data_IF_158482403653
#
_entry.id   IF_158482403653
#
_cell.length_a   1.000
_cell.length_b   1.000
_cell.length_c   1.000
_cell.angle_alpha   90.00
_cell.angle_beta   90.00
_cell.angle_gamma   90.00
#
_symmetry.space_group_name_H-M   'P 1'
#
loop_
_entity.id
_entity.type
_entity.pdbx_description
1 polymer ?
#
# COMPACT_ATOMS: atom_id res chain seq x y z
N UNK A 1 19.60 11.96 16.35
CA UNK A 1 19.77 10.68 15.59
C UNK A 1 18.29 10.33 14.89
N UNK A 2 17.92 10.65 13.47
CA UNK A 2 17.20 10.27 12.63
C UNK A 2 16.07 9.04 12.60
N UNK A 3 15.07 9.12 13.04
CA UNK A 3 14.10 8.52 12.82
C UNK A 3 14.08 6.87 13.15
N UNK A 4 15.01 6.04 12.53
CA UNK A 4 14.82 4.72 12.52
C UNK A 4 14.88 4.11 13.95
N UNK A 5 14.53 3.09 14.23
CA UNK A 5 14.24 1.93 15.28
C UNK A 5 15.68 1.84 15.93
N UNK A 6 16.45 2.35 16.08
CA UNK A 6 17.91 2.19 16.03
C UNK A 6 18.74 1.37 15.04
N UNK A 7 18.55 1.08 13.95
CA UNK A 7 19.36 0.33 12.96
C UNK A 7 19.70 1.18 11.65
N UNK A 8 21.50 1.14 11.72
CA UNK A 8 21.48 2.05 10.39
C UNK A 8 20.98 2.29 9.02
N UNK A 9 20.86 1.25 8.64
CA UNK A 9 20.37 0.46 7.50
C UNK A 9 18.75 0.59 7.25
N UNK A 10 18.27 1.02 8.00
CA UNK A 10 16.56 0.86 8.15
C UNK A 10 15.77 1.39 7.24
N UNK A 11 16.35 2.65 6.25
CA UNK A 11 15.95 3.10 5.17
C UNK A 11 16.03 2.32 3.99
N UNK A 12 17.13 1.44 3.85
CA UNK A 12 17.97 0.73 2.53
C UNK A 12 16.82 -0.33 3.30
N UNK A 13 16.60 -1.15 3.79
CA UNK A 13 16.04 -2.50 4.66
C UNK A 13 14.45 -2.41 4.14
N UNK A 14 14.32 -0.99 4.44
CA UNK A 14 12.71 -0.67 3.93
C UNK A 14 12.40 -0.54 2.31
N UNK A 15 13.40 -0.10 1.57
CA UNK A 15 13.19 -0.09 0.11
C UNK A 15 13.66 -1.48 -0.57
N UNK A 16 14.08 -2.14 0.19
CA UNK A 16 14.30 -3.92 -0.56
C UNK A 16 13.45 -4.68 0.02
N UNK A 17 12.48 -4.01 1.31
CA UNK A 17 11.21 -4.88 1.41
C UNK A 17 10.29 -4.74 0.51
N UNK A 18 10.12 -3.77 -0.10
CA UNK A 18 9.35 -3.10 -1.36
C UNK A 18 9.70 -3.55 -2.50
N UNK A 19 11.19 -3.29 -2.85
CA UNK A 19 11.56 -3.83 -3.90
C UNK A 19 10.97 -5.50 -4.37
N UNK A 20 11.21 -6.72 -2.94
CA UNK A 20 10.63 -8.14 -2.97
C UNK A 20 9.57 -8.27 -2.94
N UNK A 21 8.83 -7.48 -2.39
CA UNK A 21 7.18 -6.91 -2.88
C UNK A 21 6.95 -7.20 -4.23
N UNK A 22 6.99 -6.36 -4.69
CA UNK A 22 6.90 -5.58 -6.08
C UNK A 22 7.47 -7.04 -7.17
N UNK A 23 8.69 -7.44 -7.16
CA UNK A 23 9.00 -8.87 -7.62
C UNK A 23 8.04 -10.44 -7.06
N UNK A 24 7.49 -10.17 -6.16
CA UNK A 24 6.75 -11.09 -5.89
C UNK A 24 4.99 -10.94 -6.79
N UNK A 25 4.92 -9.60 -6.55
CA UNK A 25 3.69 -9.43 -7.24
C UNK A 25 3.40 -9.72 -8.70
N UNK A 26 4.64 -9.11 -9.40
CA UNK A 26 4.95 -9.82 -10.89
C UNK A 26 4.88 -10.93 -11.09
N UNK A 27 5.58 -12.12 -10.15
CA UNK A 27 5.80 -13.52 -10.12
C UNK A 27 3.90 -14.02 -10.30
N UNK A 28 3.26 -13.17 -9.14
CA UNK A 28 2.01 -13.47 -9.13
C UNK A 28 1.18 -13.74 -10.19
N UNK A 29 1.20 -12.22 -11.33
CA UNK A 29 0.50 -11.67 -12.04
C UNK A 29 1.35 -13.30 -13.59
N UNK A 30 2.39 -12.79 -13.39
CA UNK A 30 3.04 -14.08 -15.04
C UNK A 30 2.27 -15.25 -14.66
N UNK A 31 1.69 -15.81 -13.12
CA UNK A 31 1.28 -16.96 -13.05
C UNK A 31 0.23 -17.06 -13.15
N UNK A 32 -0.90 -15.99 -12.59
CA UNK A 32 -2.02 -16.12 -13.43
C UNK A 32 -2.37 -16.00 -14.50
N UNK A 33 -1.50 -15.63 -15.04
CA UNK A 33 -1.85 -15.24 -16.86
C UNK A 33 -1.06 -16.52 -17.36
N UNK A 34 -0.04 -17.35 -17.12
CA UNK A 34 0.30 -18.14 -17.70
C UNK A 34 -0.80 -19.72 -17.24
N UNK A 35 -1.65 -19.31 -16.01
CA UNK A 35 -2.67 -20.42 -15.88
C UNK A 35 -4.13 -20.03 -16.73
N UNK A 36 -4.29 -18.77 -17.21
CA UNK A 36 -5.24 -18.37 -17.97
C UNK A 36 -5.25 -18.39 -19.55
N UNK A 37 -4.03 -18.48 -19.46
CA UNK A 37 -3.15 -18.78 -20.87
C UNK A 37 -2.94 -20.64 -21.29
N UNK A 38 -3.82 -21.18 -20.53
CA UNK A 38 -4.48 -23.04 -21.21
C UNK A 38 -5.06 -22.74 -21.66
N UNK A 39 -5.27 -23.60 -23.02
CA UNK A 39 -6.62 -23.23 -24.17
C UNK A 39 -7.08 -24.13 -23.47
N UNK A 40 -8.65 -23.69 -23.14
CA UNK A 40 -9.68 -24.49 -23.16
C UNK A 40 -9.88 -25.44 -24.42
N UNK A 41 -10.08 -26.74 -23.59
CA UNK A 41 -9.79 -27.26 -25.27
C UNK A 41 -10.96 -28.25 -25.97
N UNK A 42 -10.70 -27.82 -27.45
CA UNK A 42 -11.24 -28.45 -28.68
C UNK A 42 -12.90 -28.06 -28.15
N UNK A 43 -13.78 -26.94 -29.34
CA UNK A 43 -14.81 -26.76 -29.67
C UNK A 43 -14.99 -28.11 -30.89
N UNK A 44 -15.39 -28.97 -30.65
CA UNK A 44 -15.72 -30.59 -30.92
C UNK A 44 -16.41 -29.91 -32.21
N UNK A 45 -15.44 -29.71 -33.74
CA UNK A 45 -16.72 -29.49 -34.72
C UNK A 45 -17.55 -30.38 -34.71
N UNK A 46 -18.75 -30.12 -34.79
CA UNK A 46 -19.91 -30.64 -34.58
C UNK A 46 -20.14 -30.56 -36.35
N UNK A 47 -19.70 -31.41 -37.13
CA UNK A 47 -19.79 -32.09 -38.28
C UNK A 47 -21.30 -32.02 -38.61
N UNK A 48 -22.20 -31.05 -39.20
CA UNK A 48 -23.31 -30.88 -39.78
C UNK A 48 -22.93 -31.86 -41.36
N UNK A 49 -22.80 -32.99 -41.34
CA UNK A 49 -22.88 -33.61 -42.50
C UNK A 49 -24.03 -34.75 -42.38
N UNK A 50 -24.82 -33.74 -43.36
CA UNK A 50 -26.27 -34.64 -43.62
C UNK A 50 -26.97 -35.86 -42.87
N UNK A 51 -28.15 -35.32 -42.82
CA UNK A 51 -29.51 -36.30 -43.11
C UNK A 51 -31.06 -35.35 -43.52
N UNK A 52 -30.97 -35.02 -44.64
CA UNK A 52 -32.46 -34.93 -45.21
C UNK A 52 -33.15 -36.08 -44.32
N UNK A 53 -34.02 -36.28 -43.44
CA UNK A 53 -35.09 -37.35 -43.15
C UNK A 53 -36.86 -36.56 -42.99
N UNK A 54 -37.31 -36.80 -43.49
CA UNK A 54 -38.71 -36.39 -43.41
C UNK A 54 -39.61 -36.97 -42.12
N UNK A 55 -40.07 -36.29 -41.31
CA UNK A 55 -41.44 -36.86 -40.85
C UNK A 55 -41.15 -37.84 -39.88
N UNK A 56 -41.84 -37.92 -38.37
CA UNK A 56 -42.80 -38.79 -38.17
C UNK A 56 -42.88 -38.27 -36.17
N UNK A 57 -43.94 -38.28 -36.28
CA UNK A 57 -44.08 -37.84 -34.61
C UNK A 57 -44.29 -38.67 -33.68
N UNK A 58 -43.84 -38.36 -32.48
CA UNK A 58 -44.10 -38.42 -31.22
C UNK A 58 -43.95 -37.36 -30.02
N UNK A 59 -45.05 -37.49 -29.27
CA UNK A 59 -45.08 -37.21 -28.04
C UNK A 59 -44.24 -37.89 -27.32
N UNK A 60 -43.23 -36.58 -26.65
CA UNK A 60 -42.41 -37.05 -25.85
C UNK A 60 -42.52 -35.92 -25.03
N UNK A 61 -42.40 -35.99 -23.71
CA UNK A 61 -42.46 -34.95 -22.53
C UNK A 61 -41.03 -34.52 -22.62
N UNK A 62 -41.13 -33.35 -22.96
CA UNK A 62 -39.59 -32.42 -23.12
C UNK A 62 -39.45 -32.57 -20.97
N UNK A 63 -38.92 -33.41 -20.64
CA UNK A 63 -38.23 -32.96 -19.33
C UNK A 63 -37.24 -31.80 -19.71
N UNK A 64 -37.48 -30.33 -18.90
CA UNK A 64 -37.26 -29.23 -18.67
C UNK A 64 -35.60 -28.64 -18.74
N UNK A 65 -35.19 -29.75 -18.82
CA UNK A 65 -33.64 -29.56 -18.34
C UNK A 65 -33.12 -28.62 -19.02
N UNK A 66 -33.58 -27.78 -20.23
CA UNK A 66 -32.96 -26.90 -20.87
C UNK A 66 -33.28 -25.41 -20.29
N UNK A 67 -34.58 -25.16 -19.57
CA UNK A 67 -35.17 -24.41 -19.50
C UNK A 67 -34.90 -23.60 -17.44
N UNK A 68 -34.53 -24.61 -16.98
CA UNK A 68 -33.96 -24.10 -15.73
C UNK A 68 -32.60 -24.57 -15.40
N UNK A 69 -31.58 -24.91 -16.25
CA UNK A 69 -30.65 -24.44 -16.85
C UNK A 69 -30.07 -23.09 -17.45
N UNK A 70 -31.12 -22.43 -17.93
CA UNK A 70 -30.99 -21.09 -18.56
C UNK A 70 -31.77 -20.29 -17.62
N UNK A 71 -32.48 -20.34 -17.12
CA UNK A 71 -33.34 -19.75 -15.62
C UNK A 71 -31.81 -19.41 -14.48
N UNK A 72 -31.39 -21.01 -14.23
CA UNK A 72 -30.53 -20.98 -12.99
C UNK A 72 -28.60 -19.91 -13.26
N UNK A 73 -28.73 -20.26 -14.81
CA UNK A 73 -27.86 -19.46 -15.56
C UNK A 73 -27.70 -17.73 -15.73
N UNK A 74 -28.76 -17.47 -15.75
CA UNK A 74 -29.42 -15.82 -15.79
C UNK A 74 -29.74 -15.11 -14.46
N UNK A 75 -29.92 -15.98 -13.50
CA UNK A 75 -30.17 -15.82 -11.84
C UNK A 75 -28.68 -15.82 -11.71
N UNK A 76 -27.79 -16.57 -11.45
CA UNK A 76 -26.33 -16.58 -11.17
C UNK A 76 -25.38 -15.59 -12.21
N UNK A 77 -25.72 -15.29 -13.01
CA UNK A 77 -25.00 -14.04 -13.79
C UNK A 77 -25.36 -12.91 -13.36
N UNK A 78 -26.80 -12.83 -13.23
CA UNK A 78 -27.37 -11.30 -12.36
C UNK A 78 -27.00 -11.14 -10.83
N UNK A 79 -26.62 -11.85 -10.09
CA UNK A 79 -26.23 -11.44 -8.74
C UNK A 79 -24.76 -11.61 -9.06
N UNK A 80 -24.12 -12.28 -9.67
CA UNK A 80 -22.87 -12.02 -9.77
C UNK A 80 -22.26 -10.50 -10.46
N UNK A 81 -23.33 -9.77 -11.65
CA UNK A 81 -22.90 -8.74 -11.78
C UNK A 81 -23.78 -7.70 -10.85
N UNK A 82 -24.27 -7.91 -10.29
CA UNK A 82 -24.99 -6.63 -8.83
C UNK A 82 -23.71 -6.73 -7.85
N UNK A 83 -23.22 -8.18 -7.57
CA UNK A 83 -22.52 -7.92 -6.00
C UNK A 83 -21.08 -7.35 -7.08
N UNK A 84 -20.68 -7.22 -7.77
CA UNK A 84 -19.54 -6.50 -8.99
C UNK A 84 -20.11 -5.19 -8.68
N UNK A 85 -21.00 -4.34 -8.65
CA UNK A 85 -21.93 -3.27 -8.39
C UNK A 85 -21.57 -2.51 -7.33
N UNK A 86 -22.02 -3.27 -6.28
CA UNK A 86 -21.68 -2.97 -5.03
C UNK A 86 -20.59 -3.14 -4.17
N UNK A 87 -19.90 -4.04 -4.49
CA UNK A 87 -18.54 -4.31 -4.33
C UNK A 87 -17.79 -3.26 -3.82
N UNK A 88 -17.53 -2.19 -4.65
CA UNK A 88 -16.99 -0.66 -4.62
C UNK A 88 -17.13 -0.23 -3.56
N UNK A 89 -18.17 0.38 -3.33
CA UNK A 89 -19.32 1.23 -2.63
C UNK A 89 -19.14 0.63 -0.42
N UNK A 90 -19.29 -0.55 -0.92
CA UNK A 90 -19.41 -1.79 0.25
C UNK A 90 -18.29 -1.48 0.80
N UNK A 91 -16.90 -1.86 0.27
CA UNK A 91 -15.22 -1.91 0.55
C UNK A 91 -14.92 -0.45 0.84
N UNK A 92 -15.68 0.39 0.37
CA UNK A 92 -14.86 2.07 0.83
C UNK A 92 -16.09 2.63 2.18
N UNK A 93 -17.66 1.92 2.64
CA UNK A 93 -17.58 2.59 3.69
C UNK A 93 -17.50 1.49 5.09
N UNK A 94 -17.11 0.03 4.73
CA UNK A 94 -16.32 -0.62 5.58
C UNK A 94 -15.09 -0.57 5.95
N UNK A 95 -14.34 0.15 4.92
CA UNK A 95 -13.24 0.63 5.04
C UNK A 95 -12.84 2.13 5.69
N UNK A 96 -14.01 3.12 5.73
CA UNK A 96 -14.00 4.46 6.36
C UNK A 96 -14.32 3.78 8.04
N UNK A 97 -15.70 3.31 8.16
CA UNK A 97 -15.89 2.96 9.32
C UNK A 97 -14.86 2.56 9.98
N UNK A 98 -13.84 1.19 9.74
CA UNK A 98 -12.68 0.75 10.05
C UNK A 98 -11.41 1.75 10.67
N UNK A 99 -11.36 2.95 9.71
CA UNK A 99 -10.51 4.04 9.91
C UNK A 99 -11.04 4.96 10.58
N UNK A 100 -12.12 5.22 10.78
CA UNK A 100 -12.53 6.23 11.83
C UNK A 100 -12.63 5.28 13.15
N UNK A 101 -12.78 3.85 13.30
CA UNK A 101 -12.56 3.11 14.00
C UNK A 101 -10.99 3.16 15.12
N UNK A 102 -9.89 2.99 14.60
CA UNK A 102 -8.76 3.24 14.28
C UNK A 102 -8.60 4.99 14.43
N UNK A 103 -8.70 5.41 13.90
CA UNK A 103 -8.46 7.26 14.42
C UNK A 103 -8.74 7.81 15.81
N UNK A 104 -9.79 7.02 16.74
CA UNK A 104 -10.42 6.79 18.05
C UNK A 104 -9.13 6.64 18.97
N UNK A 105 -8.25 7.74 19.86
CA UNK A 105 -7.38 7.67 20.80
C UNK A 105 -5.71 7.01 20.16
N UNK A 106 -5.18 7.49 18.96
CA UNK A 106 -4.26 7.12 18.56
C UNK A 106 -3.17 7.05 19.30
N UNK A 107 -1.99 5.96 19.82
CA UNK A 107 -1.10 5.85 20.39
C UNK A 107 0.08 7.43 20.00
N UNK A 108 0.31 8.21 19.61
CA UNK A 108 0.91 9.33 19.12
C UNK A 108 0.20 10.40 17.67
N UNK A 109 -0.37 11.27 18.63
CA UNK A 109 -1.38 11.64 17.46
C UNK A 109 -0.25 12.93 16.43
N UNK A 110 0.99 12.88 16.57
CA UNK A 110 1.82 13.87 15.71
C UNK A 110 2.21 12.77 14.77
N UNK A 111 2.69 11.97 14.94
CA UNK A 111 3.12 10.32 13.60
C UNK A 111 1.83 9.89 13.45
N UNK A 112 0.91 9.86 13.94
CA UNK A 112 -0.52 9.68 12.90
C UNK A 112 -0.91 10.58 12.23
N UNK A 113 -1.04 11.87 12.90
CA UNK A 113 -1.62 12.74 11.68
C UNK A 113 -0.88 12.64 10.28
N UNK A 114 0.95 12.56 10.75
CA UNK A 114 1.98 12.36 9.24
C UNK A 114 1.92 11.25 9.05
N UNK A 115 1.30 10.04 9.21
CA UNK A 115 1.57 9.07 8.69
C UNK A 115 0.04 8.79 7.71
N UNK A 116 -1.14 9.95 8.07
CA UNK A 116 -2.28 9.88 7.32
C UNK A 116 -2.50 11.36 5.99
N UNK A 117 -1.32 11.76 6.24
CA UNK A 117 -1.11 13.28 5.52
C UNK A 117 -1.19 12.53 3.86
N UNK A 118 -0.91 11.45 3.92
CA UNK A 118 -0.16 10.97 2.29
C UNK A 118 -1.26 10.11 2.08
N UNK A 119 -1.93 8.80 2.79
CA UNK A 119 -3.53 8.59 2.45
C UNK A 119 -4.46 9.56 1.87
N UNK A 120 -4.28 10.79 2.84
CA UNK A 120 -5.42 12.00 2.03
C UNK A 120 -4.62 12.66 0.47
N UNK A 121 -3.75 12.87 0.86
CA UNK A 121 -3.68 12.84 -0.76
C UNK A 121 -3.37 11.79 -1.66
N UNK A 122 -3.28 10.63 -1.48
CA UNK A 122 -3.84 9.81 -2.48
C UNK A 122 -5.04 9.27 -2.13
N UNK A 123 -6.08 9.36 -1.75
CA UNK A 123 -7.06 9.27 -1.81
C UNK A 123 -8.02 10.15 -2.71
N UNK A 124 -7.76 11.84 -2.28
CA UNK A 124 -8.43 12.78 -2.92
C UNK A 124 -7.86 12.56 -4.40
N UNK A 125 -6.24 12.50 -4.42
CA UNK A 125 -6.00 11.98 -6.20
C UNK A 125 -7.13 10.92 -6.63
N UNK A 126 -6.84 9.91 -6.03
CA UNK A 126 -8.43 8.67 -6.48
C UNK A 126 -9.48 9.28 -6.83
N UNK A 127 -10.42 10.14 -5.90
CA UNK A 127 -11.25 10.88 -5.70
C UNK A 127 -11.51 11.59 -7.25
N UNK A 128 -10.74 12.58 -7.53
CA UNK A 128 -10.66 13.61 -8.54
C UNK A 128 -10.39 12.92 -9.62
N UNK A 129 -9.67 11.80 -10.02
CA UNK A 129 -9.46 11.26 -11.04
C UNK A 129 -10.38 9.96 -11.36
N UNK A 130 -11.55 9.31 -10.57
CA UNK A 130 -12.62 8.44 -10.70
C UNK A 130 -13.10 8.68 -11.71
N UNK A 131 -13.53 10.02 -12.24
CA UNK A 131 -14.48 10.04 -13.39
C UNK A 131 -13.99 9.90 -14.39
N UNK A 132 -12.63 10.00 -14.81
CA UNK A 132 -11.59 10.11 -15.75
C UNK A 132 -10.81 8.41 -16.13
N UNK A 133 -10.85 8.04 -14.75
CA UNK A 133 -9.95 6.77 -14.83
C UNK A 133 -10.60 5.91 -13.78
N UNK A 134 -11.36 4.92 -14.23
CA UNK A 134 -11.77 3.69 -13.13
C UNK A 134 -11.10 2.53 -12.78
N UNK A 135 -10.18 2.07 -11.81
CA UNK A 135 -9.49 1.13 -11.80
C UNK A 135 -10.23 -0.36 -11.68
N UNK A 136 -9.76 -1.40 -11.94
CA UNK A 136 -10.09 -2.78 -11.45
C UNK A 136 -11.21 -2.84 -10.52
N UNK A 137 -11.98 -3.40 -9.95
CA UNK A 137 -12.34 -3.98 -8.67
C UNK A 137 -11.36 -4.47 -7.79
N UNK A 138 -9.95 -5.48 -8.77
CA UNK A 138 -9.22 -6.34 -7.88
C UNK A 138 -8.11 -5.07 -7.01
N UNK A 139 -7.80 -4.05 -8.28
CA UNK A 139 -6.72 -2.92 -7.61
C UNK A 139 -7.64 -2.23 -6.50
N UNK A 140 -8.96 -1.84 -6.65
CA UNK A 140 -9.53 -1.07 -5.52
C UNK A 140 -9.42 -2.60 -4.47
N UNK A 141 -9.24 -3.28 -3.95
CA UNK A 141 -9.44 -4.43 -2.93
C UNK A 141 -7.81 -4.91 -2.46
N UNK A 142 -7.18 -4.23 -3.40
CA UNK A 142 -5.70 -4.43 -3.22
C UNK A 142 -5.08 -2.75 -2.51
N UNK A 143 -5.85 -1.72 -2.61
CA UNK A 143 -5.79 -0.39 -2.77
C UNK A 143 -6.34 -0.42 -1.13
N UNK A 144 -7.56 -0.97 -0.82
CA UNK A 144 -8.04 -1.26 0.57
C UNK A 144 -7.58 -1.65 1.50
N UNK A 145 -6.59 -3.41 0.98
CA UNK A 145 -6.04 -4.60 1.61
C UNK A 145 -4.97 -3.53 2.48
N UNK A 146 -3.97 -2.77 1.71
CA UNK A 146 -2.80 -2.00 1.69
C UNK A 146 -3.39 -0.60 3.16
N UNK A 147 -4.35 -0.04 2.58
CA UNK A 147 -5.18 1.14 3.41
C UNK A 147 -4.99 0.56 4.52
N UNK A 148 -5.70 -0.47 4.72
CA UNK A 148 -5.80 -1.37 6.24
C UNK A 148 -5.20 -1.59 6.36
N UNK A 149 -3.34 -1.81 6.55
CA UNK A 149 -2.72 -2.44 7.19
C UNK A 149 -1.84 -1.43 7.09
N UNK A 150 -1.59 -0.11 6.70
CA UNK A 150 -1.71 1.30 7.03
C UNK A 150 -2.02 1.46 7.86
N UNK A 151 -3.51 1.69 8.30
CA UNK A 151 -4.08 2.47 9.39
C UNK A 151 -3.88 1.51 10.33
N UNK A 152 -3.67 0.33 10.66
CA UNK A 152 -3.44 -0.03 11.91
C UNK A 152 -2.12 0.32 12.36
N UNK A 153 -0.97 0.36 11.65
CA UNK A 153 0.52 0.84 11.47
C UNK A 153 0.51 2.30 12.31
N UNK A 154 -0.82 3.26 11.36
CA UNK A 154 -0.75 4.77 12.01
C UNK A 154 -1.33 4.90 13.88
N UNK A 155 -2.42 3.78 13.79
CA UNK A 155 -2.80 3.81 15.40
C UNK A 155 -2.11 3.34 16.51
N UNK A 156 -0.90 2.11 16.20
CA UNK A 156 -0.68 2.42 16.99
C UNK A 156 0.69 2.66 16.95
N UNK A 157 1.25 3.10 15.58
CA UNK A 157 2.83 3.48 15.60
C UNK A 157 3.08 2.00 14.90
N UNK A 158 4.40 2.11 13.92
CA UNK A 158 4.01 1.10 13.23
C UNK A 158 5.67 0.26 14.19
N UNK A 159 6.25 0.83 15.65
CA UNK A 159 6.90 0.27 16.31
C UNK A 159 6.29 -0.41 17.43
N UNK A 160 5.20 -0.14 17.61
CA UNK A 160 4.06 -0.76 18.49
C UNK A 160 3.39 -1.84 18.53
N UNK A 161 2.91 -1.92 16.57
CA UNK A 161 1.86 -3.14 16.66
C UNK A 161 2.24 -4.21 16.89
N UNK A 162 1.09 -5.15 17.47
CA UNK A 162 1.17 -5.95 18.15
C UNK A 162 1.34 -7.63 17.30
N UNK A 163 0.94 -7.78 16.06
CA UNK A 163 1.75 -8.31 15.16
C UNK A 163 3.18 -8.55 14.65
N UNK A 164 3.98 -7.26 15.08
CA UNK A 164 5.28 -6.85 14.89
C UNK A 164 5.81 -7.87 16.01
N UNK A 165 5.28 -7.91 17.22
CA UNK A 165 6.33 -8.46 18.54
C UNK A 165 5.72 -9.79 18.04
N UNK A 166 4.41 -10.26 17.59
CA UNK A 166 4.62 -11.57 17.55
C UNK A 166 5.91 -12.68 16.13
N UNK A 167 5.83 -11.71 15.68
CA UNK A 167 6.86 -11.97 14.47
C UNK A 167 8.34 -12.16 15.24
N UNK A 168 8.38 -10.68 15.91
CA UNK A 168 9.98 -10.78 16.45
C UNK A 168 9.89 -11.71 17.44
N UNK A 169 9.10 -12.56 18.15
CA UNK A 169 9.28 -13.87 18.57
C UNK A 169 9.48 -15.10 17.70
N UNK A 170 8.68 -15.31 16.82
CA UNK A 170 8.42 -16.53 16.38
C UNK A 170 9.81 -16.11 15.38
N UNK A 171 10.59 -15.40 14.93
CA UNK A 171 11.58 -15.21 13.85
C UNK A 171 13.04 -15.14 14.72
N UNK A 172 12.71 -14.97 16.57
CA UNK A 172 13.56 -14.77 16.95
C UNK A 172 14.53 -13.45 17.21
N UNK A 173 13.95 -11.74 16.35
CA UNK A 173 14.39 -10.92 15.92
C UNK A 173 14.77 -10.07 17.12
N UNK A 174 15.69 -9.24 16.91
CA UNK A 174 15.56 -8.38 17.69
C UNK A 174 14.85 -7.31 18.03
N UNK A 175 14.17 -6.79 17.22
CA UNK A 175 13.45 -5.67 17.13
C UNK A 175 11.98 -6.12 16.42
N UNK A 176 10.97 -5.10 16.78
CA UNK A 176 9.54 -5.48 15.97
C UNK A 176 10.02 -4.35 14.89
N UNK A 177 9.92 -5.73 13.55
CA UNK A 177 10.51 -4.71 12.13
C UNK A 177 9.08 -4.95 10.84
N UNK A 178 7.90 -4.63 12.20
CA UNK A 178 6.77 -4.40 11.11
C UNK A 178 6.27 -3.18 10.09
N UNK A 179 7.82 -2.28 10.37
CA UNK A 179 7.80 -1.29 9.43
C UNK A 179 8.00 -2.03 8.17
N UNK A 180 9.27 -3.06 7.74
CA UNK A 180 9.52 -3.80 6.81
C UNK A 180 8.13 -4.62 6.10
N UNK A 181 7.34 -5.00 7.12
CA UNK A 181 6.37 -5.97 6.68
C UNK A 181 4.75 -4.82 5.93
N UNK A 182 4.92 -3.57 6.59
CA UNK A 182 4.49 -2.43 5.84
C UNK A 182 5.01 -1.96 4.01
N UNK A 183 6.25 -2.31 4.52
CA UNK A 183 7.27 -2.07 2.93
C UNK A 183 7.02 -3.01 2.23
N UNK A 184 7.27 -4.08 2.35
CA UNK A 184 6.67 -5.21 1.24
C UNK A 184 5.23 -5.38 0.78
N UNK A 185 4.59 -4.95 1.79
CA UNK A 185 3.18 -4.90 1.65
C UNK A 185 2.77 -3.54 0.67
N UNK A 186 3.29 -2.56 0.54
CA UNK A 186 3.57 -1.18 -0.47
C UNK A 186 3.66 -1.95 -1.67
N UNK A 187 4.78 -2.54 -1.63
CA UNK A 187 5.39 -2.75 -3.02
C UNK A 187 4.47 -3.84 -3.53
N UNK A 188 4.35 -5.05 -2.84
CA UNK A 188 3.24 -5.81 -3.39
C UNK A 188 1.97 -5.77 -3.85
N UNK A 189 1.28 -4.96 -2.79
CA UNK A 189 -0.27 -4.38 -3.13
C UNK A 189 -0.66 -3.85 -4.13
N UNK A 190 0.14 -2.65 -4.28
CA UNK A 190 0.18 -1.79 -4.96
C UNK A 190 0.66 -1.63 -6.72
N UNK A 191 1.51 -2.56 -6.65
CA UNK A 191 2.54 -2.62 -7.53
C UNK A 191 1.09 -3.01 -9.36
N UNK A 192 0.54 -3.56 -8.65
CA UNK A 192 -0.56 -3.82 -9.42
C UNK A 192 -1.60 -2.74 -10.34
N UNK A 193 -2.21 -2.00 -8.60
CA UNK A 193 -2.97 -1.03 -9.49
C UNK A 193 -1.88 0.02 -9.93
N UNK A 194 -0.41 0.43 -9.95
CA UNK A 194 0.17 1.31 -10.23
C UNK A 194 0.24 1.13 -11.88
N UNK A 195 0.56 -0.24 -12.14
CA UNK A 195 0.75 -1.06 -13.58
C UNK A 195 -0.80 -0.83 -14.27
N UNK A 196 -1.59 -1.16 -13.67
CA UNK A 196 -2.42 -0.82 -14.53
C UNK A 196 -2.99 0.36 -14.98
N UNK A 197 -2.78 1.35 -13.76
CA UNK A 197 -2.80 2.99 -14.22
C UNK A 197 -1.81 3.06 -15.24
N UNK A 198 -0.63 2.93 -15.25
CA UNK A 198 0.75 3.33 -16.29
C UNK A 198 0.30 2.76 -17.86
N UNK A 199 -0.65 1.06 -17.88
CA UNK A 199 -0.90 0.88 -18.77
C UNK A 199 -1.99 1.41 -19.36
N UNK A 200 -2.87 1.74 -18.76
CA UNK A 200 -4.88 2.01 -19.54
C UNK A 200 -4.62 3.35 -19.79
N UNK A 201 -3.94 4.70 -18.66
CA UNK A 201 -3.69 6.03 -18.79
C UNK A 201 -3.06 5.90 -19.68
N UNK A 202 -1.34 5.66 -19.43
CA UNK A 202 0.14 6.33 -20.13
C UNK A 202 0.08 5.41 -21.36
N UNK A 203 -0.81 5.17 -21.78
CA UNK A 203 -0.58 3.82 -23.16
C UNK A 203 0.98 3.08 -22.86
N UNK A 204 1.44 2.79 -21.89
CA UNK A 204 2.97 1.85 -21.63
C UNK A 204 2.53 0.80 -22.32
N UNK A 205 3.98 0.02 -22.57
CA UNK A 205 3.81 -0.95 -23.46
C UNK A 205 3.88 -1.79 -21.42
N UNK A 206 3.07 -2.83 -21.79
CA UNK A 206 2.79 -3.60 -20.82
C UNK A 206 4.12 -4.01 -19.58
N UNK A 207 5.29 -4.64 -20.51
CA UNK A 207 6.70 -4.96 -20.75
C UNK A 207 7.39 -3.30 -19.19
N UNK A 208 7.20 -2.50 -20.39
CA UNK A 208 7.82 -1.12 -19.50
C UNK A 208 7.12 -0.59 -18.21
N UNK A 209 5.89 -0.93 -18.17
CA UNK A 209 4.60 -0.44 -17.37
C UNK A 209 5.10 -1.35 -15.97
N UNK A 210 5.50 -2.19 -16.18
CA UNK A 210 6.41 -3.39 -14.49
C UNK A 210 7.44 -2.21 -14.25
N UNK A 211 8.12 -2.13 -14.97
CA UNK A 211 9.87 -1.35 -14.58
C UNK A 211 9.10 0.23 -14.24
N UNK A 212 8.06 0.68 -14.74
CA UNK A 212 8.12 2.15 -14.15
C UNK A 212 7.30 1.55 -12.91
N UNK A 213 6.49 1.19 -12.96
CA UNK A 213 5.59 1.14 -11.58
C UNK A 213 6.60 0.60 -10.69
N UNK A 214 7.69 -0.36 -10.62
CA UNK A 214 8.57 -1.02 -9.87
C UNK A 214 9.22 0.79 -9.03
N UNK A 215 9.70 1.35 -10.28
CA UNK A 215 10.62 2.79 -10.37
C UNK A 215 9.35 3.30 -9.30
N UNK A 216 8.42 4.03 -9.68
CA UNK A 216 7.35 4.68 -8.97
C UNK A 216 6.77 4.63 -7.93
N UNK A 217 7.01 3.31 -7.15
CA UNK A 217 6.81 2.65 -6.40
C UNK A 217 8.11 3.34 -5.14
N UNK A 218 8.70 2.71 -5.48
CA UNK A 218 10.46 2.99 -4.72
C UNK A 218 10.60 4.33 -4.87
N UNK A 219 10.21 5.74 -5.42
CA UNK A 219 10.40 7.22 -6.02
C UNK A 219 8.94 7.28 -4.59
N UNK A 220 8.01 6.92 -4.59
CA UNK A 220 7.17 7.12 -3.43
C UNK A 220 7.50 6.74 -1.86
N UNK A 221 8.08 5.61 -1.95
CA UNK A 221 8.49 5.31 -0.90
C UNK A 221 9.66 6.06 -0.27
N UNK A 222 10.82 6.40 -1.52
CA UNK A 222 11.81 6.75 -0.35
C UNK A 222 11.49 8.05 -0.35
N UNK A 223 10.12 9.22 -0.96
CA UNK A 223 9.73 10.23 -1.16
C UNK A 223 9.17 10.44 0.07
N UNK A 224 8.27 9.39 0.72
CA UNK A 224 7.97 9.85 2.23
C UNK A 224 8.39 9.99 3.66
N UNK A 225 9.88 8.87 3.48
CA UNK A 225 11.12 8.77 4.08
C UNK A 225 11.52 10.25 4.38
N UNK A 226 11.74 10.76 3.55
CA UNK A 226 12.63 12.63 3.45
C UNK A 226 11.69 13.25 3.93
N UNK A 227 10.56 13.02 3.65
CA UNK A 227 9.53 14.29 4.28
C UNK A 227 8.85 14.00 6.13
N UNK A 228 9.51 12.72 6.46
CA UNK A 228 9.02 12.48 7.77
C UNK A 228 10.06 13.39 8.81
N UNK A 229 11.25 13.50 8.81
CA UNK A 229 12.24 14.30 9.72
C UNK A 229 11.36 16.27 9.26
N UNK A 230 11.26 16.63 8.63
CA UNK A 230 10.93 17.73 8.54
C UNK A 230 9.92 18.51 8.86
N UNK A 231 8.60 16.94 8.83
CA UNK A 231 7.24 17.24 9.34
C UNK A 231 6.99 17.21 10.92
N UNK A 232 7.98 16.17 11.14
CA UNK A 232 7.84 16.30 12.81
C UNK A 232 8.23 17.40 13.46
N UNK A 233 9.68 17.99 13.43
CA UNK A 233 9.66 19.69 12.85
C UNK A 233 8.65 20.63 12.93
N UNK A 234 8.00 20.69 12.08
CA UNK A 234 6.76 21.03 11.93
C UNK A 234 5.41 20.99 13.20
N UNK A 235 5.14 19.90 13.58
CA UNK A 235 4.19 19.10 14.04
C UNK A 235 4.33 18.92 16.01
N UNK A 236 5.92 18.89 15.97
CA UNK A 236 6.25 19.20 17.84
C UNK A 236 6.91 20.25 17.92
N UNK A 237 6.25 22.20 18.31
CA UNK A 237 6.75 23.05 18.59
C UNK A 237 7.59 23.16 20.01
N UNK A 238 7.76 22.29 20.56
CA UNK A 238 8.75 22.08 21.60
C UNK A 238 9.89 21.57 21.38
N UNK A 239 10.31 20.82 20.63
CA UNK A 239 11.85 20.74 19.98
C UNK A 239 12.55 22.12 19.13
N UNK A 240 11.94 23.16 19.04
CA UNK A 240 12.87 24.07 18.88
C UNK A 240 13.97 23.93 19.68
N UNK A 241 15.05 23.91 19.16
CA UNK A 241 16.87 24.56 19.85
C UNK A 241 16.11 25.97 20.91
N UNK A 242 15.46 26.10 21.95
CA UNK A 242 15.76 27.75 22.83
C UNK A 242 17.44 27.41 22.40
N UNK A 243 17.20 28.81 20.91
CA UNK A 243 19.06 29.43 20.66
C UNK A 243 19.50 29.35 22.27
N UNK A 244 20.46 28.39 22.15
CA UNK A 244 21.49 28.67 23.15
C UNK A 244 22.22 29.80 23.27
N UNK A 245 21.45 30.94 24.24
CA UNK A 245 22.58 32.05 24.23
C UNK A 245 23.53 31.49 24.96
N UNK A 246 24.25 31.43 23.99
CA UNK A 246 26.11 31.85 24.73
C UNK A 246 25.76 32.75 25.52
N UNK A 247 25.72 32.62 26.80
CA UNK A 247 26.59 33.13 27.68
C UNK A 247 27.50 33.92 27.39
N UNK A 248 27.83 34.94 26.63
CA UNK A 248 29.41 35.46 26.41
C UNK A 248 29.81 36.11 27.98
N UNK A 249 30.60 35.21 28.38
CA UNK A 249 31.31 35.56 29.87
C UNK A 249 32.69 36.18 29.48
N UNK A 250 31.73 37.93 29.25
CA UNK A 250 33.53 38.68 29.03
C UNK A 250 34.19 38.52 29.90
N UNK A 251 35.53 37.59 29.67
CA UNK A 251 36.47 38.00 30.48
C UNK A 251 36.93 39.23 30.61
N UNK A 252 36.79 39.45 31.76
CA UNK A 252 37.34 40.41 32.83
C UNK A 252 38.97 40.38 32.76
N UNK A 253 39.83 40.77 31.58
CA UNK A 253 41.09 41.29 31.21
C UNK A 253 41.52 41.68 32.45
N UNK A 254 41.64 41.42 33.69
CA UNK A 254 42.35 41.52 34.97
C UNK A 254 44.04 41.70 34.38
N UNK A 255 44.78 42.88 33.74
CA UNK A 255 45.92 43.22 33.46
C UNK A 255 46.91 43.31 34.91
N UNK A 256 47.34 42.22 34.96
CA UNK A 256 48.20 42.25 36.15
C UNK A 256 49.25 42.84 35.80
N UNK A 257 49.67 44.39 37.15
CA UNK A 257 50.16 45.07 37.07
C UNK A 257 51.48 44.63 38.01
N UNK A 258 52.98 44.18 37.35
CA UNK A 258 54.23 43.61 37.94
C UNK A 258 54.56 44.78 38.81
N UNK A 259 54.26 45.26 40.15
CA UNK A 259 55.04 46.37 40.76
C UNK A 259 56.25 45.52 41.16
N UNK A 260 57.55 46.10 40.88
CA UNK A 260 59.20 46.17 41.25
C UNK A 260 58.77 46.63 42.80
N UNK A 261 59.24 46.10 43.82
CA UNK A 261 60.31 46.67 45.46
C UNK A 261 60.98 45.14 46.07
N UNK A 262 62.15 45.34 45.66
CA UNK A 262 63.78 45.52 46.13
C UNK A 262 63.53 44.87 48.00
N UNK A 263 64.06 43.97 47.70
CA UNK A 263 64.59 43.21 49.81
C UNK A 263 65.74 44.14 49.51
N UNK A 264 65.30 44.50 51.09
CA UNK A 264 66.46 44.34 51.85
C UNK A 264 66.68 43.80 53.17
N UNK A 265 67.14 42.84 53.39
CA UNK A 265 68.37 42.80 54.42
C UNK A 265 68.73 41.76 54.46
#
# INVERSE_FOLDING_TARGET
MLGGQGDEWDAQNDMVSALVGSLLMVGVVALLQRTEARPRFHSVPVSLAGRDARASGSEGTGVGWGEEDAERNTFAHSNARDTRKHFLPIAVVCYVAFWIALAIHPLDRSDWLLENLLIFISVTVLALTYGKFEFSNFSYALILIFLAFHTIGAHYSYAKVPAGFWMQDWLHLNRNHYDRVIHFSFGFLLLYPMHEMLVRSAHARPEWAIWLSVAALAALNSFSKSFKPSSRELFDPISTPLISVRKVTFGTHRKTWQRHSLARC
#
